data_IF_344911793416
#
_entry.id   IF_344911793416
#
_cell.length_a   1.000
_cell.length_b   1.000
_cell.length_c   1.000
_cell.angle_alpha   90.00
_cell.angle_beta   90.00
_cell.angle_gamma   90.00
#
_symmetry.space_group_name_H-M   'P 1'
#
loop_
_entity.id
_entity.type
_entity.pdbx_description
1 polymer ?
#
# COMPACT_ATOMS: atom_id res chain seq x y z
N UNK A 1 17.76 -16.48 -29.36
CA UNK A 1 16.35 -15.87 -29.89
C UNK A 1 15.97 -14.62 -28.31
N UNK A 2 15.68 -13.57 -28.48
CA UNK A 2 16.04 -12.64 -27.30
C UNK A 2 14.50 -13.07 -26.92
N UNK A 3 14.01 -13.98 -26.25
CA UNK A 3 12.23 -13.86 -25.76
C UNK A 3 12.14 -12.31 -24.62
N UNK A 4 11.35 -11.59 -25.20
CA UNK A 4 11.53 -10.25 -24.41
C UNK A 4 10.71 -10.65 -23.39
N UNK A 5 11.37 -10.11 -21.89
CA UNK A 5 10.76 -10.78 -20.61
C UNK A 5 9.18 -10.47 -20.64
N UNK A 6 8.15 -11.33 -20.46
CA UNK A 6 7.04 -11.35 -20.27
C UNK A 6 6.61 -10.46 -18.79
N UNK A 7 6.20 -9.41 -19.15
CA UNK A 7 5.85 -8.45 -17.82
C UNK A 7 3.92 -8.52 -18.05
N UNK A 8 3.95 -8.17 -16.70
CA UNK A 8 1.60 -8.07 -16.42
C UNK A 8 2.01 -7.32 -15.36
N UNK A 9 0.99 -6.73 -15.59
CA UNK A 9 0.22 -5.50 -14.21
C UNK A 9 -0.60 -6.54 -13.36
N UNK A 10 -0.63 -6.39 -12.60
CA UNK A 10 -1.67 -7.24 -10.94
C UNK A 10 -1.96 -6.26 -10.01
N UNK A 11 -3.08 -6.46 -9.91
CA UNK A 11 -3.52 -5.60 -8.79
C UNK A 11 -4.15 -6.15 -7.55
N UNK A 12 -4.64 -5.85 -6.76
CA UNK A 12 -5.14 -6.60 -5.47
C UNK A 12 -5.20 -5.95 -4.05
N UNK A 13 -5.31 -6.85 -3.29
CA UNK A 13 -4.83 -6.11 -1.99
C UNK A 13 -4.46 -6.51 -1.22
N UNK A 14 -4.13 -5.53 0.21
CA UNK A 14 -2.87 -5.30 0.70
C UNK A 14 -3.60 -5.95 2.50
N UNK A 15 -2.78 -6.11 3.46
CA UNK A 15 -3.31 -6.49 4.54
C UNK A 15 -2.83 -5.43 5.82
N UNK A 16 -3.37 -4.22 6.36
CA UNK A 16 -3.28 -3.50 6.34
C UNK A 16 -3.70 -3.36 7.91
N UNK A 17 -2.81 -2.33 8.60
CA UNK A 17 -3.52 -1.85 10.17
C UNK A 17 -2.78 -0.55 10.36
N UNK A 18 -3.42 0.59 10.78
CA UNK A 18 -3.19 2.11 11.52
C UNK A 18 -2.54 1.54 12.49
N UNK A 19 -1.03 1.99 13.12
CA UNK A 19 -0.65 1.90 14.22
C UNK A 19 -0.64 3.66 14.60
N UNK A 20 -1.14 3.69 16.03
CA UNK A 20 -1.06 5.14 15.85
C UNK A 20 -0.28 6.28 15.64
N UNK A 21 1.06 5.83 16.12
CA UNK A 21 2.29 6.81 16.08
C UNK A 21 3.51 6.15 14.71
N UNK A 22 3.02 4.86 14.25
CA UNK A 22 3.98 5.25 13.15
C UNK A 22 2.91 4.85 11.75
N UNK A 23 1.85 5.40 11.58
CA UNK A 23 0.55 5.29 10.68
C UNK A 23 0.51 3.46 10.36
N UNK A 24 0.10 3.37 8.72
CA UNK A 24 -0.17 2.66 8.20
C UNK A 24 1.02 1.50 8.00
N UNK A 25 1.09 0.39 8.59
CA UNK A 25 1.50 -1.28 8.71
C UNK A 25 1.05 -1.84 7.57
N UNK A 26 1.64 -2.79 6.60
CA UNK A 26 1.50 -3.63 6.12
C UNK A 26 1.89 -5.33 6.76
N UNK A 27 1.47 -6.26 5.69
CA UNK A 27 1.65 -7.70 6.01
C UNK A 27 2.72 -7.12 4.90
N UNK A 28 3.86 -7.76 5.16
CA UNK A 28 5.21 -7.83 4.00
C UNK A 28 5.70 -9.89 4.34
N UNK A 29 5.92 -10.27 2.51
CA UNK A 29 6.04 -11.28 2.68
C UNK A 29 7.19 -11.77 1.30
N UNK A 30 8.05 -12.66 1.72
CA UNK A 30 9.64 -12.80 0.81
C UNK A 30 9.62 -14.03 0.83
N UNK A 31 9.29 -14.60 -0.59
CA UNK A 31 9.86 -16.13 -0.95
C UNK A 31 11.02 -16.33 -1.18
N UNK A 32 11.73 -17.28 -0.28
CA UNK A 32 13.06 -17.41 -0.08
C UNK A 32 13.07 -19.11 -1.35
N UNK A 33 12.28 -19.59 -1.92
CA UNK A 33 12.08 -20.81 -2.72
C UNK A 33 13.31 -20.45 -3.78
N UNK A 34 13.45 -19.75 -4.31
CA UNK A 34 14.48 -19.53 -5.36
C UNK A 34 16.06 -19.98 -4.78
N UNK A 35 16.17 -19.80 -3.86
CA UNK A 35 17.57 -19.90 -3.00
C UNK A 35 17.37 -21.47 -1.92
N UNK A 36 16.36 -22.15 -2.01
CA UNK A 36 16.00 -22.88 -0.70
C UNK A 36 15.96 -22.72 0.25
N UNK A 37 15.70 -21.15 0.87
CA UNK A 37 15.59 -20.81 2.38
C UNK A 37 14.44 -20.66 2.64
N UNK A 38 13.77 -20.29 3.89
CA UNK A 38 12.75 -20.16 4.30
C UNK A 38 12.20 -19.24 3.68
N UNK A 39 10.60 -18.79 3.56
CA UNK A 39 10.22 -18.11 3.60
C UNK A 39 10.13 -16.97 4.70
N UNK A 40 10.34 -15.59 4.25
CA UNK A 40 10.40 -14.46 5.57
C UNK A 40 8.93 -13.98 5.07
N UNK A 41 8.45 -13.72 6.64
CA UNK A 41 6.96 -13.23 7.15
C UNK A 41 7.54 -11.59 8.32
N UNK A 42 7.03 -10.65 7.79
CA UNK A 42 7.17 -9.61 8.21
C UNK A 42 6.04 -8.64 8.56
N UNK A 43 5.95 -7.23 9.37
CA UNK A 43 5.46 -6.24 8.65
C UNK A 43 6.22 -4.84 8.47
N UNK A 44 5.94 -4.02 7.40
CA UNK A 44 6.69 -2.93 7.07
C UNK A 44 5.49 -1.61 7.23
N UNK A 45 6.15 -0.22 7.33
CA UNK A 45 5.40 0.95 6.79
C UNK A 45 5.50 0.89 5.40
N UNK A 46 6.12 0.20 4.80
CA UNK A 46 6.32 0.36 2.95
C UNK A 46 5.35 -0.47 2.47
N UNK A 47 4.40 0.35 1.36
CA UNK A 47 3.37 0.22 0.66
C UNK A 47 3.95 -0.78 -0.61
N UNK A 48 5.07 -0.47 -1.06
CA UNK A 48 6.03 -1.04 -1.46
C UNK A 48 6.54 -2.38 -1.17
N UNK A 49 6.33 -2.83 -0.13
CA UNK A 49 6.97 -4.31 0.68
C UNK A 49 5.59 -5.31 0.74
N UNK A 50 4.75 -4.33 0.53
CA UNK A 50 3.35 -5.44 1.14
C UNK A 50 3.43 -6.49 0.43
N UNK A 51 2.57 -7.70 0.66
CA UNK A 51 1.87 -8.46 0.52
C UNK A 51 1.00 -8.33 -0.36
N UNK A 52 1.05 -8.42 -1.78
CA UNK A 52 -0.25 -8.15 -2.92
C UNK A 52 -1.11 -9.55 -3.26
N UNK A 53 -2.29 -9.64 -2.37
CA UNK A 53 -3.25 -10.56 -2.76
C UNK A 53 -4.19 -10.47 -3.63
N UNK A 54 -4.79 -11.53 -3.96
CA UNK A 54 -5.59 -11.52 -4.94
C UNK A 54 -7.26 -10.94 -4.34
N UNK A 55 -7.79 -10.39 -4.51
CA UNK A 55 -9.18 -9.48 -4.06
C UNK A 55 -9.99 -10.62 -3.27
N UNK A 56 -10.18 -11.84 -3.57
CA UNK A 56 -10.93 -12.90 -3.26
C UNK A 56 -10.22 -14.06 -2.19
N UNK A 57 -8.89 -13.72 -2.14
CA UNK A 57 -7.77 -14.29 -1.10
C UNK A 57 -8.44 -15.05 -0.12
N UNK A 58 -9.57 -14.64 0.79
CA UNK A 58 -9.86 -15.47 1.88
C UNK A 58 -10.49 -16.66 1.72
N UNK A 59 -11.32 -16.51 0.35
CA UNK A 59 -12.03 -17.54 0.14
C UNK A 59 -11.35 -18.72 -0.60
N UNK A 60 -9.85 -18.20 -1.35
CA UNK A 60 -9.13 -18.74 -1.84
C UNK A 60 -8.29 -19.83 -1.90
N UNK A 61 -7.75 -20.79 -2.23
CA UNK A 61 -6.29 -21.59 -1.56
C UNK A 61 -5.21 -20.99 -0.56
N UNK A 62 -5.46 -19.28 -1.33
CA UNK A 62 -4.36 -18.51 -1.06
C UNK A 62 -4.90 -17.90 0.65
N UNK A 63 -5.87 -18.32 0.97
CA UNK A 63 -6.10 -18.54 2.60
C UNK A 63 -4.96 -19.00 3.15
N UNK A 64 -4.94 -20.21 2.84
CA UNK A 64 -4.02 -21.45 3.62
C UNK A 64 -3.02 -20.82 3.75
N UNK A 65 -2.26 -20.40 2.88
CA UNK A 65 -1.08 -20.10 2.94
C UNK A 65 -0.53 -18.45 3.66
N UNK A 66 -1.26 -17.50 3.87
CA UNK A 66 -1.49 -16.36 4.48
C UNK A 66 -2.64 -16.25 5.95
N UNK A 67 -3.19 -17.15 5.80
CA UNK A 67 -3.99 -16.39 7.46
C UNK A 67 -3.55 -17.23 8.76
N UNK A 68 -2.40 -17.58 8.73
CA UNK A 68 -1.41 -17.74 9.86
C UNK A 68 -0.23 -16.58 9.74
N UNK A 69 -0.02 -15.56 8.83
CA UNK A 69 0.72 -14.75 8.77
C UNK A 69 1.57 -14.05 9.74
N UNK A 70 0.62 -13.61 11.04
CA UNK A 70 0.84 -12.48 12.30
C UNK A 70 1.39 -13.71 13.48
N UNK A 71 0.78 -15.03 13.32
CA UNK A 71 1.49 -16.04 14.43
C UNK A 71 2.51 -15.88 13.63
N UNK A 72 3.21 -16.31 12.37
CA UNK A 72 4.41 -16.64 11.91
C UNK A 72 5.22 -15.67 11.92
N UNK A 73 4.71 -14.39 11.68
CA UNK A 73 5.56 -13.18 12.44
C UNK A 73 6.39 -12.84 13.81
N UNK A 74 5.32 -13.20 14.99
CA UNK A 74 5.24 -13.45 16.19
C UNK A 74 6.05 -14.60 15.97
N UNK A 75 6.13 -15.75 16.05
CA UNK A 75 7.20 -16.70 15.97
C UNK A 75 8.40 -16.57 15.78
N UNK A 76 8.53 -16.25 14.62
CA UNK A 76 9.86 -15.92 14.02
C UNK A 76 10.16 -14.51 14.81
N UNK A 77 10.07 -13.45 15.12
CA UNK A 77 10.62 -12.19 14.88
C UNK A 77 10.04 -11.73 16.83
N UNK A 78 9.89 -12.60 17.52
CA UNK A 78 9.30 -12.33 18.92
C UNK A 78 9.61 -13.04 19.99
N UNK A 79 11.15 -13.12 20.74
CA UNK A 79 11.30 -13.35 21.65
C UNK A 79 10.97 -13.41 23.07
N UNK A 80 10.35 -14.56 23.98
CA UNK A 80 9.22 -13.72 25.18
C UNK A 80 10.12 -14.46 26.18
N UNK A 81 11.18 -14.38 27.07
CA UNK A 81 11.76 -14.87 27.97
C UNK A 81 11.03 -14.40 29.24
N UNK A 82 10.79 -15.56 29.67
CA UNK A 82 10.07 -15.63 31.40
C UNK A 82 10.94 -16.35 32.09
N UNK A 83 10.86 -16.11 33.16
CA UNK A 83 12.88 -16.57 34.44
C UNK A 83 12.35 -15.86 35.87
N UNK A 84 12.95 -16.81 36.33
CA UNK A 84 12.39 -16.75 38.29
C UNK A 84 14.19 -16.62 38.56
N UNK A 85 14.28 -15.43 38.90
CA UNK A 85 15.70 -14.90 39.66
C UNK A 85 15.45 -15.09 41.32
N UNK A 86 16.61 -16.42 41.75
CA UNK A 86 15.95 -16.63 43.32
C UNK A 86 16.00 -15.71 44.09
N UNK A 87 17.29 -14.32 43.67
CA UNK A 87 17.39 -13.04 44.67
C UNK A 87 16.92 -11.77 44.33
N UNK A 88 15.95 -12.22 42.80
CA UNK A 88 15.23 -10.75 41.72
C UNK A 88 13.68 -10.88 41.49
N UNK A 89 13.43 -12.21 42.42
CA UNK A 89 11.86 -12.68 41.58
C UNK A 89 11.67 -12.57 40.28
N UNK A 90 10.50 -12.78 39.95
CA UNK A 90 10.25 -13.36 38.96
C UNK A 90 10.64 -11.94 37.38
N UNK A 91 11.03 -12.43 36.73
CA UNK A 91 11.43 -11.28 35.34
C UNK A 91 10.99 -11.83 33.87
N UNK A 92 10.34 -10.83 32.89
CA UNK A 92 10.28 -11.20 31.78
C UNK A 92 10.40 -10.31 30.72
N UNK A 93 11.11 -10.75 29.74
CA UNK A 93 11.89 -9.67 29.27
C UNK A 93 11.24 -10.00 27.18
N UNK A 94 11.12 -9.29 26.79
CA UNK A 94 10.50 -9.37 25.09
C UNK A 94 11.41 -8.51 23.99
N UNK A 95 12.17 -9.54 23.58
CA UNK A 95 12.63 -8.93 22.42
C UNK A 95 12.31 -9.16 21.21
N UNK A 96 12.68 -7.90 20.33
CA UNK A 96 12.09 -8.11 18.73
C UNK A 96 13.29 -8.02 17.96
N UNK A 97 13.21 -9.05 16.92
CA UNK A 97 14.15 -9.26 15.75
C UNK A 97 13.85 -8.66 14.53
N UNK A 98 14.72 -8.09 13.60
CA UNK A 98 14.59 -7.95 12.15
C UNK A 98 13.73 -6.62 12.33
N UNK A 99 12.74 -6.13 10.95
CA UNK A 99 11.74 -4.63 10.88
C UNK A 99 10.99 -4.72 12.24
N UNK A 100 10.83 -5.57 13.16
CA UNK A 100 9.85 -5.36 13.94
C UNK A 100 10.63 -4.66 15.25
N UNK A 101 11.96 -5.22 15.12
CA UNK A 101 12.83 -4.50 16.50
C UNK A 101 12.86 -2.90 15.84
N UNK A 102 12.95 -2.29 14.59
CA UNK A 102 12.85 -0.90 14.16
C UNK A 102 11.55 -0.31 14.35
N UNK A 103 10.44 -0.76 14.27
CA UNK A 103 9.09 -0.50 14.11
C UNK A 103 8.73 -0.15 15.86
N UNK A 104 9.03 -1.26 16.96
CA UNK A 104 8.91 -1.14 18.31
C UNK A 104 9.79 0.19 18.57
N UNK A 105 11.11 0.52 18.20
CA UNK A 105 12.04 1.63 18.35
C UNK A 105 11.21 2.84 18.04
N UNK A 106 10.40 2.25 16.87
CA UNK A 106 9.85 4.28 16.12
C UNK A 106 8.54 4.53 17.15
N UNK A 107 7.66 3.20 17.28
CA UNK A 107 6.42 3.10 18.11
C UNK A 107 6.48 4.18 19.83
N UNK A 108 7.16 4.19 20.01
CA UNK A 108 7.15 4.67 21.42
C UNK A 108 6.73 3.96 22.29
N UNK A 109 6.15 2.59 22.51
CA UNK A 109 5.87 1.92 22.92
C UNK A 109 6.92 1.06 23.90
N UNK A 110 6.35 0.97 25.06
CA UNK A 110 7.03 -0.27 25.77
C UNK A 110 6.68 -1.31 25.21
N UNK A 111 7.84 -2.72 25.40
CA UNK A 111 7.88 -3.82 24.93
C UNK A 111 6.09 -4.71 24.74
N UNK A 112 5.68 -4.68 25.99
CA UNK A 112 4.45 -5.53 25.88
C UNK A 112 3.60 -4.31 25.28
N UNK A 113 3.23 -3.15 25.18
CA UNK A 113 1.76 -2.26 24.84
C UNK A 113 2.17 -2.66 22.97
N UNK A 114 3.58 -2.64 22.75
CA UNK A 114 3.86 -2.89 21.34
C UNK A 114 3.21 -4.47 20.46
N UNK A 115 4.01 -5.09 21.67
CA UNK A 115 3.43 -6.71 21.20
C UNK A 115 1.97 -6.80 21.45
N UNK A 116 1.03 -6.36 22.64
CA UNK A 116 -0.34 -6.33 22.75
C UNK A 116 -1.06 -5.55 21.47
N UNK A 117 -0.26 -4.16 20.79
CA UNK A 117 -0.95 -3.81 19.77
C UNK A 117 -1.10 -4.64 18.62
N UNK A 118 0.29 -5.28 18.16
CA UNK A 118 0.29 -6.24 17.15
C UNK A 118 -0.42 -7.62 17.44
N UNK A 119 -1.04 -7.90 18.45
CA UNK A 119 -1.53 -9.01 18.69
C UNK A 119 -3.30 -8.50 18.53
N UNK A 120 -3.68 -7.05 18.91
CA UNK A 120 -5.27 -7.21 19.16
C UNK A 120 -5.31 -6.16 17.91
N UNK A 121 -4.52 -5.66 17.07
CA UNK A 121 -4.75 -4.54 15.61
C UNK A 121 -5.55 -5.42 14.89
N UNK A 122 -6.84 -4.30 14.37
CA UNK A 122 -7.47 -5.02 13.48
C UNK A 122 -7.07 -4.78 12.31
N UNK A 123 -6.18 -6.01 11.54
CA UNK A 123 -5.91 -6.45 10.31
C UNK A 123 -6.55 -6.39 9.09
N UNK A 124 -7.30 -5.21 7.99
CA UNK A 124 -8.25 -5.54 7.41
C UNK A 124 -7.28 -5.61 5.99
N UNK A 125 -8.42 -5.68 4.56
CA UNK A 125 -7.82 -5.41 3.09
C UNK A 125 -7.87 -3.81 2.89
N UNK A 126 -6.96 -3.46 2.11
CA UNK A 126 -7.07 -2.28 1.65
C UNK A 126 -6.43 -2.37 0.27
N UNK A 127 -7.19 -1.40 -0.55
CA UNK A 127 -6.57 -1.60 -1.98
C UNK A 127 -5.46 -1.38 -2.52
N UNK A 128 -4.56 -2.90 -2.61
CA UNK A 128 -2.95 -2.41 -3.01
C UNK A 128 -2.68 -1.91 -4.40
N UNK A 129 -1.53 -1.71 -4.45
CA UNK A 129 -1.00 -0.96 -5.15
C UNK A 129 -0.80 -1.41 -6.89
N UNK A 130 -1.32 -1.00 -7.86
CA UNK A 130 -0.47 -1.74 -9.37
C UNK A 130 0.85 -2.09 -9.30
N UNK A 131 1.23 -3.17 -9.36
CA UNK A 131 2.56 -4.25 -9.26
C UNK A 131 3.05 -4.41 -10.96
N UNK A 132 4.11 -4.02 -11.47
CA UNK A 132 4.72 -4.72 -12.59
C UNK A 132 5.95 -5.99 -12.56
N UNK A 133 5.02 -7.13 -13.02
CA UNK A 133 5.13 -8.33 -12.46
C UNK A 133 6.37 -9.18 -13.80
N UNK A 134 7.48 -9.46 -13.31
CA UNK A 134 8.60 -9.30 -14.54
C UNK A 134 8.21 -11.56 -14.48
N UNK A 135 7.97 -12.54 -15.83
CA UNK A 135 8.06 -13.41 -16.04
C UNK A 135 9.86 -13.56 -15.52
N UNK A 136 10.41 -14.62 -13.97
CA UNK A 136 11.73 -14.66 -14.37
C UNK A 136 11.91 -16.50 -14.12
N UNK A 137 12.80 -16.33 -14.73
CA UNK A 137 12.98 -18.43 -15.42
C UNK A 137 14.40 -18.30 -14.15
N UNK A 138 14.37 -19.20 -13.24
CA UNK A 138 15.31 -19.44 -12.13
C UNK A 138 15.72 -21.14 -12.81
N UNK A 139 15.55 -21.46 -13.88
CA UNK A 139 16.69 -22.24 -14.55
C UNK A 139 15.54 -23.90 -14.54
N UNK A 140 15.04 -23.85 -13.22
CA UNK A 140 13.78 -25.26 -12.84
C UNK A 140 11.97 -24.62 -13.15
N UNK A 141 11.92 -23.55 -12.82
CA UNK A 141 10.72 -23.08 -12.57
C UNK A 141 10.73 -21.34 -13.26
N UNK A 142 9.28 -21.23 -13.15
CA UNK A 142 9.08 -19.48 -13.90
C UNK A 142 8.53 -19.10 -12.57
N UNK A 143 8.96 -17.46 -12.21
CA UNK A 143 7.84 -16.96 -10.92
C UNK A 143 7.62 -15.82 -11.68
N UNK A 144 6.98 -15.41 -11.17
CA UNK A 144 6.58 -14.07 -11.28
C UNK A 144 6.78 -13.09 -10.09
N UNK A 145 8.09 -12.00 -10.51
CA UNK A 145 8.70 -11.77 -9.34
C UNK A 145 8.36 -10.03 -9.48
N UNK A 146 8.16 -9.23 -8.62
CA UNK A 146 7.71 -8.02 -8.42
C UNK A 146 9.36 -6.87 -9.19
N UNK A 147 9.29 -6.72 -10.54
CA UNK A 147 9.93 -6.00 -11.18
C UNK A 147 10.25 -4.34 -10.77
N UNK A 148 8.95 -3.75 -10.25
CA UNK A 148 8.45 -2.85 -9.80
C UNK A 148 7.48 -2.41 -9.52
N UNK A 149 6.47 -1.82 -7.96
CA UNK A 149 5.40 -1.08 -8.68
C UNK A 149 5.06 0.05 -9.95
N UNK A 150 4.18 -0.22 -10.29
CA UNK A 150 3.70 0.37 -11.13
C UNK A 150 3.18 1.62 -10.35
N UNK A 151 4.87 2.37 -10.36
CA UNK A 151 4.24 4.16 -10.03
C UNK A 151 3.50 4.72 -10.89
N UNK A 152 3.46 4.14 -12.22
CA UNK A 152 2.42 4.29 -13.34
C UNK A 152 1.42 3.72 -13.12
N UNK A 153 0.58 4.97 -12.37
CA UNK A 153 -1.18 5.31 -12.40
C UNK A 153 -1.36 5.49 -14.19
N UNK A 154 -2.64 4.55 -14.51
CA UNK A 154 -2.66 4.77 -15.58
C UNK A 154 -4.40 4.13 -15.62
N UNK A 155 -5.58 5.16 -15.82
CA UNK A 155 -7.02 4.99 -16.00
C UNK A 155 -7.14 5.69 -16.39
N UNK A 156 -8.36 4.71 -17.52
CA UNK A 156 -9.26 5.53 -18.02
C UNK A 156 -10.76 4.99 -17.94
N UNK A 157 -11.55 6.17 -17.98
CA UNK A 157 -12.69 5.57 -17.47
C UNK A 157 -13.89 6.64 -16.26
N UNK A 158 -14.90 5.92 -15.70
CA UNK A 158 -15.49 6.87 -14.73
C UNK A 158 -14.83 6.99 -13.48
N UNK A 159 -14.68 8.04 -12.94
CA UNK A 159 -14.85 8.26 -11.67
C UNK A 159 -15.87 9.20 -11.00
N UNK A 160 -15.42 9.30 -10.10
CA UNK A 160 -16.51 10.31 -9.00
C UNK A 160 -15.52 11.54 -8.18
N UNK A 161 -15.09 12.74 -9.51
CA UNK A 161 -14.28 13.73 -9.12
C UNK A 161 -15.19 14.95 -8.41
N UNK A 162 -14.48 15.36 -7.06
CA UNK A 162 -14.77 16.38 -6.52
C UNK A 162 -13.59 17.71 -6.58
N UNK A 163 -13.45 18.61 -6.66
CA UNK A 163 -12.74 19.90 -6.72
C UNK A 163 -13.13 20.31 -5.76
N UNK A 164 -12.59 21.60 -5.21
CA UNK A 164 -12.49 22.36 -3.97
C UNK A 164 -11.63 23.57 -4.27
N UNK A 165 -12.55 24.59 -4.50
CA UNK A 165 -11.97 25.72 -4.83
C UNK A 165 -11.21 26.89 -3.70
N UNK A 166 -10.67 28.07 -4.08
CA UNK A 166 -9.56 28.56 -3.26
C UNK A 166 -10.97 29.42 -2.30
N UNK A 167 -11.76 29.76 -2.92
CA UNK A 167 -13.02 30.16 -1.92
C UNK A 167 -13.69 29.20 -0.95
N UNK A 168 -13.28 28.49 -0.62
CA UNK A 168 -14.31 27.25 -0.19
C UNK A 168 -15.21 26.12 -1.05
N UNK A 169 -15.63 27.14 -2.20
CA UNK A 169 -16.63 25.83 -2.77
C UNK A 169 -16.10 24.77 -3.51
N UNK A 170 -17.30 24.37 -3.94
CA UNK A 170 -16.69 22.74 -3.98
C UNK A 170 -17.82 21.86 -5.51
N UNK A 171 -17.32 21.33 -6.36
CA UNK A 171 -18.05 20.89 -7.43
C UNK A 171 -18.04 19.32 -7.40
N UNK A 172 -19.03 18.83 -7.54
CA UNK A 172 -18.89 17.07 -7.42
C UNK A 172 -19.57 17.05 -8.91
N UNK A 173 -18.79 15.98 -9.47
CA UNK A 173 -19.42 14.91 -10.42
C UNK A 173 -18.72 13.78 -10.76
N UNK A 174 -20.20 12.98 -10.40
CA UNK A 174 -20.36 11.61 -10.26
C UNK A 174 -19.85 10.59 -11.98
N UNK A 175 -19.58 10.10 -11.76
CA UNK A 175 -18.66 9.39 -13.03
C UNK A 175 -18.54 10.28 -14.01
N UNK A 176 -17.60 11.05 -14.00
CA UNK A 176 -16.90 11.78 -14.43
C UNK A 176 -15.49 10.89 -15.65
N UNK A 177 -15.93 11.13 -16.71
CA UNK A 177 -14.63 10.54 -17.63
C UNK A 177 -13.55 11.18 -17.68
N UNK A 178 -12.44 10.43 -17.26
CA UNK A 178 -11.20 10.82 -17.17
C UNK A 178 -10.10 10.05 -17.72
N UNK A 179 -8.60 10.33 -17.98
CA UNK A 179 -7.55 9.51 -17.96
C UNK A 179 -6.60 10.36 -16.93
N UNK A 180 -6.07 9.33 -15.92
CA UNK A 180 -5.39 9.82 -15.00
C UNK A 180 -4.07 8.97 -15.45
N UNK A 181 -2.75 9.79 -15.24
CA UNK A 181 -1.70 8.77 -16.11
C UNK A 181 -0.32 9.18 -14.40
N UNK A 182 0.57 8.99 -14.02
CA UNK A 182 1.60 9.52 -13.26
C UNK A 182 2.21 8.21 -13.62
N UNK A 183 3.54 8.92 -14.20
CA UNK A 183 4.95 8.50 -14.86
C UNK A 183 5.84 7.32 -14.09
N UNK A 184 6.42 8.28 -12.45
CA UNK A 184 6.49 7.69 -11.28
C UNK A 184 6.03 7.93 -10.25
N UNK A 185 6.64 7.32 -8.97
CA UNK A 185 6.45 7.43 -7.33
C UNK A 185 6.96 9.11 -7.18
N UNK A 186 5.54 9.75 -6.48
CA UNK A 186 6.16 11.49 -5.68
C UNK A 186 6.26 11.45 -6.97
N UNK A 187 5.65 11.36 -8.77
CA UNK A 187 5.56 12.43 -9.68
C UNK A 187 4.09 12.78 -9.16
N UNK A 188 3.83 14.49 -10.21
CA UNK A 188 2.25 14.64 -10.17
C UNK A 188 1.23 13.50 -10.54
N UNK A 189 0.10 13.46 -10.14
CA UNK A 189 -1.13 12.54 -10.82
C UNK A 189 -1.36 13.72 -12.00
N UNK A 190 -1.17 13.26 -13.33
CA UNK A 190 -2.02 13.85 -14.53
C UNK A 190 -3.60 13.89 -14.64
N UNK A 191 -4.15 14.37 -14.64
CA UNK A 191 -5.57 13.93 -14.80
C UNK A 191 -6.15 14.67 -16.04
N UNK A 192 -6.52 14.37 -16.97
CA UNK A 192 -7.20 15.05 -18.12
C UNK A 192 -8.75 14.93 -18.46
N UNK A 193 -9.46 15.97 -18.18
CA UNK A 193 -11.24 15.21 -18.35
C UNK A 193 -11.28 16.03 -19.94
N UNK A 194 -12.72 15.15 -19.82
CA UNK A 194 -13.52 15.37 -21.28
C UNK A 194 -13.06 16.86 -21.10
N UNK A 195 -13.19 17.71 -22.72
CA UNK A 195 -13.02 18.87 -22.78
C UNK A 195 -14.02 19.92 -22.30
N UNK A 196 -15.48 19.08 -22.38
CA UNK A 196 -16.37 20.16 -22.03
C UNK A 196 -16.64 20.28 -20.50
N UNK A 197 -17.02 19.33 -19.73
CA UNK A 197 -16.21 18.98 -18.88
C UNK A 197 -15.49 19.64 -17.79
N UNK A 198 -14.12 19.98 -18.48
CA UNK A 198 -13.06 20.32 -18.11
C UNK A 198 -13.24 21.85 -17.89
N UNK A 199 -13.73 22.33 -18.92
CA UNK A 199 -14.01 23.84 -19.30
C UNK A 199 -15.19 24.40 -17.80
N UNK A 200 -16.57 23.47 -17.75
CA UNK A 200 -16.96 23.57 -16.73
C UNK A 200 -16.47 23.67 -15.07
N UNK A 201 -15.34 22.85 -14.99
CA UNK A 201 -15.31 22.51 -13.51
C UNK A 201 -13.61 23.78 -13.26
N UNK A 202 -13.25 23.51 -14.14
CA UNK A 202 -11.43 24.07 -13.63
C UNK A 202 -11.67 25.50 -13.99
N UNK A 203 -12.75 26.38 -15.46
CA UNK A 203 -12.73 27.61 -15.32
C UNK A 203 -13.64 28.44 -14.50
N UNK A 204 -14.20 27.83 -14.07
CA UNK A 204 -15.01 28.32 -13.01
C UNK A 204 -13.94 28.85 -11.82
N UNK A 205 -13.11 29.08 -11.74
CA UNK A 205 -12.02 28.76 -10.54
C UNK A 205 -11.19 28.79 -9.91
N UNK A 206 -10.39 29.33 -9.49
CA UNK A 206 -8.80 28.71 -8.44
C UNK A 206 -9.13 27.63 -7.92
N UNK A 207 -8.47 26.07 -8.62
CA UNK A 207 -9.13 24.87 -8.01
C UNK A 207 -7.88 24.49 -6.98
N UNK A 208 -7.69 24.36 -5.94
CA UNK A 208 -7.17 24.31 -4.70
C UNK A 208 -6.97 22.53 -4.22
N UNK A 209 -7.89 21.88 -4.42
CA UNK A 209 -7.83 20.58 -4.20
C UNK A 209 -8.35 19.51 -4.83
N UNK A 210 -8.15 18.31 -5.48
CA UNK A 210 -9.14 17.48 -5.77
C UNK A 210 -9.33 16.37 -5.23
N UNK A 211 -10.41 15.02 -4.80
CA UNK A 211 -10.37 13.67 -4.44
C UNK A 211 -11.40 13.23 -6.12
N UNK A 212 -10.42 12.20 -6.22
CA UNK A 212 -11.16 11.11 -7.57
C UNK A 212 -11.11 9.71 -6.56
N UNK A 213 -12.47 9.17 -6.59
CA UNK A 213 -12.56 8.10 -6.36
C UNK A 213 -13.22 7.23 -7.54
N UNK A 214 -11.85 5.89 -7.50
CA UNK A 214 -12.06 5.03 -8.89
C UNK A 214 -12.97 3.90 -8.60
N UNK A 215 -13.51 2.93 -9.75
CA UNK A 215 -14.45 2.28 -9.42
C UNK A 215 -13.92 1.52 -8.41
N UNK A 216 -13.10 1.07 -8.40
CA UNK A 216 -12.42 -0.02 -6.90
C UNK A 216 -12.31 0.19 -5.88
N UNK A 217 -12.94 1.60 -5.45
CA UNK A 217 -12.62 2.21 -4.23
C UNK A 217 -11.77 3.19 -3.80
N UNK A 218 -10.71 2.83 -5.11
CA UNK A 218 -9.36 3.93 -4.27
C UNK A 218 -9.41 5.32 -4.32
N UNK A 219 -9.09 5.81 -3.50
CA UNK A 219 -8.94 7.50 -4.15
C UNK A 219 -7.32 7.96 -3.92
N UNK A 220 -7.36 8.53 -4.92
CA UNK A 220 -6.69 9.73 -4.88
C UNK A 220 -6.68 10.93 -4.96
N UNK A 221 -6.43 11.63 -3.51
CA UNK A 221 -6.57 13.28 -3.12
C UNK A 221 -5.28 13.60 -2.64
N UNK A 222 -5.42 15.31 -3.36
CA UNK A 222 -4.16 16.68 -2.92
C UNK A 222 -4.46 17.55 -3.18
N UNK A 223 -3.36 18.73 -3.19
CA UNK A 223 -3.15 19.55 -3.81
C UNK A 223 -3.46 19.89 -5.51
N UNK A 224 -3.89 20.52 -6.03
CA UNK A 224 -3.94 20.82 -7.63
C UNK A 224 -2.47 22.01 -7.56
N UNK A 225 -1.86 21.41 -8.51
CA UNK A 225 -0.92 22.24 -9.24
C UNK A 225 -1.31 23.19 -9.96
N UNK A 226 -0.60 22.85 -11.54
CA UNK A 226 -0.65 23.15 -13.08
C UNK A 226 -2.41 23.09 -13.20
N UNK A 227 -2.90 23.90 -13.60
CA UNK A 227 -4.65 23.76 -14.33
C UNK A 227 -4.34 24.15 -15.66
N UNK A 228 -5.30 23.58 -16.69
CA UNK A 228 -5.65 24.26 -17.80
C UNK A 228 -6.96 23.96 -18.13
N UNK A 229 -7.11 24.16 -19.49
CA UNK A 229 -8.86 23.80 -19.78
C UNK A 229 -9.47 22.79 -19.47
N UNK A 230 -8.75 21.47 -19.84
CA UNK A 230 -9.41 19.97 -19.50
C UNK A 230 -8.41 19.08 -18.82
N UNK A 231 -7.07 19.82 -18.41
CA UNK A 231 -6.48 19.37 -17.12
C UNK A 231 -6.27 19.75 -16.20
N UNK A 232 -5.65 18.96 -15.05
CA UNK A 232 -4.62 19.64 -13.80
C UNK A 232 -4.21 18.62 -13.51
N UNK A 233 -2.85 18.90 -12.91
CA UNK A 233 -2.28 18.17 -11.98
C UNK A 233 -2.32 17.44 -10.34
N UNK A 234 -2.13 16.50 -9.91
CA UNK A 234 -2.37 16.55 -8.58
C UNK A 234 -1.50 15.85 -7.68
N UNK A 235 -1.00 17.00 -6.16
CA UNK A 235 0.05 16.52 -5.71
C UNK A 235 -0.83 15.79 -4.33
N UNK A 236 -0.30 14.86 -4.83
CA UNK A 236 -1.06 13.78 -3.49
C UNK A 236 -0.51 13.86 -1.83
N UNK A 237 -1.62 13.74 -0.86
CA UNK A 237 -1.66 14.42 0.46
C UNK A 237 -0.37 13.37 0.75
N UNK A 238 0.01 12.29 0.44
CA UNK A 238 1.00 11.46 1.48
C UNK A 238 2.45 12.07 0.87
N UNK A 239 2.72 13.08 0.15
CA UNK A 239 3.75 13.54 -0.25
C UNK A 239 4.12 14.81 0.76
N UNK A 240 3.40 14.82 1.33
CA UNK A 240 3.47 16.47 2.31
C UNK A 240 4.51 15.96 3.65
#
# INVERSE_FOLDING_TARGET
MSSEPTLRQRTGVVIMAVHPALGPLYWEFVSEASVGGPDYHSITTRIDRALLLAPDWRTSSTFRLHSNHMERVLRDQVTVVDDFDPDGGPWSQIDFEGELSALHSQSGQSDKEFLDWIRSAEWGDAPGPIVIERLVDHGYFYEWERSSMSDALSHRGPVDLTVVYGDGGQANRPAADVVISRVAAGETVAVLLDTALGFAMLSRGDVKRARLVLPDGAVIAGNVGEVSADYFELIEDWHQ
#
